data_IF_791942630747
#
_entry.id   IF_791942630747
#
_cell.length_a   1.000
_cell.length_b   1.000
_cell.length_c   1.000
_cell.angle_alpha   90.00
_cell.angle_beta   90.00
_cell.angle_gamma   90.00
#
_symmetry.space_group_name_H-M   'P 1'
#
loop_
_entity.id
_entity.type
_entity.pdbx_description
1 polymer ?
#
# COMPACT_ATOMS: atom_id res chain seq x y z
N UNK A 1 -8.84 14.97 -34.39
CA UNK A 1 -9.09 13.37 -34.26
C UNK A 1 -7.35 13.41 -33.46
N UNK A 2 -7.83 13.09 -32.04
CA UNK A 2 -7.20 13.56 -30.60
C UNK A 2 -6.69 11.76 -30.82
N UNK A 3 -4.97 11.83 -30.97
CA UNK A 3 -4.16 10.48 -31.25
C UNK A 3 -2.81 11.18 -30.22
N UNK A 4 -2.93 11.32 -29.14
CA UNK A 4 -2.02 11.16 -28.16
C UNK A 4 -1.27 10.20 -28.28
N UNK A 5 0.05 9.95 -28.67
CA UNK A 5 0.67 9.16 -29.65
C UNK A 5 1.36 8.11 -28.01
N UNK A 6 0.20 7.13 -27.10
CA UNK A 6 0.55 6.52 -26.33
C UNK A 6 -0.13 5.45 -26.96
N UNK A 7 1.50 4.91 -27.16
CA UNK A 7 1.63 3.31 -27.79
C UNK A 7 0.84 2.41 -26.73
N UNK A 8 -0.38 1.35 -27.27
CA UNK A 8 -0.96 0.72 -25.89
C UNK A 8 0.37 -0.34 -25.87
N UNK A 9 1.36 -0.68 -24.70
CA UNK A 9 2.40 -1.42 -25.11
C UNK A 9 1.27 -2.73 -24.50
N UNK A 10 0.91 -2.99 -23.97
CA UNK A 10 -0.09 -4.20 -23.81
C UNK A 10 -0.62 -5.01 -25.26
N UNK A 11 -0.83 -4.00 -26.51
CA UNK A 11 -1.51 -4.41 -27.39
C UNK A 11 -0.61 -5.29 -28.01
N UNK A 12 0.67 -4.47 -28.49
CA UNK A 12 1.45 -5.12 -29.26
C UNK A 12 2.24 -6.72 -28.29
N UNK A 13 1.69 -6.79 -27.49
CA UNK A 13 2.86 -7.89 -26.85
C UNK A 13 1.99 -8.84 -26.84
N UNK A 14 3.07 -10.44 -27.16
CA UNK A 14 2.56 -11.71 -27.16
C UNK A 14 1.30 -11.93 -25.78
N UNK A 15 0.51 -13.22 -26.43
CA UNK A 15 -0.22 -14.21 -24.86
C UNK A 15 0.72 -13.95 -23.71
N UNK A 16 2.37 -14.53 -24.53
CA UNK A 16 2.89 -15.52 -23.03
C UNK A 16 3.45 -14.02 -22.69
N UNK A 17 4.11 -13.18 -23.27
CA UNK A 17 4.62 -11.36 -22.46
C UNK A 17 3.41 -10.95 -21.60
N UNK A 18 2.32 -11.36 -22.18
CA UNK A 18 1.22 -10.71 -21.40
C UNK A 18 0.68 -11.33 -20.01
N UNK A 19 1.05 -12.84 -20.16
CA UNK A 19 0.81 -13.69 -18.79
C UNK A 19 2.32 -13.17 -18.17
N UNK A 20 2.98 -13.19 -18.78
CA UNK A 20 4.43 -12.99 -17.54
C UNK A 20 4.75 -11.66 -17.31
N UNK A 21 4.13 -10.32 -17.71
CA UNK A 21 3.83 -9.61 -17.54
C UNK A 21 2.56 -9.37 -16.47
N UNK A 22 1.67 -9.92 -16.50
CA UNK A 22 0.56 -9.82 -15.62
C UNK A 22 0.95 -11.00 -14.15
N UNK A 23 1.89 -11.69 -14.37
CA UNK A 23 2.48 -11.97 -12.95
C UNK A 23 3.81 -11.25 -12.35
N UNK A 24 4.47 -10.60 -13.34
CA UNK A 24 5.34 -9.63 -12.48
C UNK A 24 4.54 -8.32 -12.20
N UNK A 25 3.30 -8.11 -12.47
CA UNK A 25 2.83 -6.62 -11.87
C UNK A 25 1.82 -7.43 -10.87
N UNK A 26 2.13 -8.40 -10.16
CA UNK A 26 1.00 -8.59 -9.68
C UNK A 26 1.47 -8.58 -8.29
N UNK A 27 2.80 -8.59 -7.18
CA UNK A 27 3.01 -8.10 -6.37
C UNK A 27 2.72 -6.80 -5.61
N UNK A 28 3.15 -5.62 -6.97
CA UNK A 28 2.71 -4.26 -7.20
C UNK A 28 1.00 -3.93 -7.12
N UNK A 29 0.25 -4.95 -7.77
CA UNK A 29 -1.34 -4.56 -7.46
C UNK A 29 -1.37 -5.01 -6.48
N UNK A 30 -0.99 -6.40 -5.68
CA UNK A 30 -1.40 -6.79 -4.26
C UNK A 30 -0.91 -6.03 -3.08
N UNK A 31 0.39 -5.14 -3.09
CA UNK A 31 0.52 -4.75 -2.19
C UNK A 31 0.06 -3.35 -2.16
N UNK A 32 -0.04 -2.30 -3.33
CA UNK A 32 -1.30 -1.55 -3.15
C UNK A 32 -2.83 -1.54 -2.72
N UNK A 33 -3.21 -2.57 -3.58
CA UNK A 33 -4.70 -2.71 -2.57
C UNK A 33 -4.46 -3.05 -1.38
N UNK A 34 -3.89 -3.75 -0.96
CA UNK A 34 -3.36 -4.19 0.81
C UNK A 34 -3.02 -2.84 1.34
N UNK A 35 -2.29 -2.36 1.34
CA UNK A 35 -1.94 -1.03 1.77
C UNK A 35 -3.16 -0.08 1.52
N UNK A 36 -3.82 0.28 0.72
CA UNK A 36 -4.81 1.23 1.11
C UNK A 36 -6.18 0.59 1.57
N UNK A 37 -6.27 -0.73 1.52
CA UNK A 37 -7.67 -1.43 2.66
C UNK A 37 -7.25 -1.15 4.11
N UNK A 38 -5.57 -1.25 4.41
CA UNK A 38 -5.36 -0.98 5.57
C UNK A 38 -5.43 0.26 6.51
N UNK A 39 -5.38 1.23 5.80
CA UNK A 39 -5.58 2.57 5.70
C UNK A 39 -6.60 3.02 5.91
N UNK A 40 -7.50 2.63 4.79
CA UNK A 40 -8.83 2.04 4.93
C UNK A 40 -9.49 2.03 6.14
N UNK A 41 -9.32 0.81 6.45
CA UNK A 41 -10.02 -0.08 7.73
C UNK A 41 -9.74 0.85 8.77
N UNK A 42 -8.71 0.75 9.48
CA UNK A 42 -7.71 1.60 10.12
C UNK A 42 -8.50 3.05 10.53
N UNK A 43 -8.91 3.84 9.19
CA UNK A 43 -9.57 5.43 9.78
C UNK A 43 -11.14 5.01 9.74
N UNK A 44 -11.51 3.54 9.45
CA UNK A 44 -13.07 3.69 9.23
C UNK A 44 -13.56 2.99 10.42
N UNK A 45 -12.57 2.13 11.51
CA UNK A 45 -13.36 1.85 12.57
C UNK A 45 -12.20 2.23 13.96
N UNK A 46 -12.99 3.93 14.53
CA UNK A 46 -12.24 4.74 15.14
C UNK A 46 -12.58 3.97 16.95
N UNK A 47 -12.90 3.03 16.88
CA UNK A 47 -13.59 2.03 18.50
C UNK A 47 -12.60 0.81 18.37
N UNK A 48 -12.00 0.36 17.42
CA UNK A 48 -11.27 -0.92 17.70
C UNK A 48 -10.08 -1.23 16.73
N UNK A 49 -9.82 -0.58 15.71
CA UNK A 49 -9.14 -0.74 14.94
C UNK A 49 -8.20 0.65 15.12
N UNK A 50 -8.32 1.43 15.19
CA UNK A 50 -7.52 3.25 15.78
C UNK A 50 -7.19 2.82 16.84
N UNK A 51 -7.94 2.31 18.20
CA UNK A 51 -6.90 2.34 19.51
C UNK A 51 -6.63 1.39 19.73
N UNK A 52 -6.28 -0.09 18.76
CA UNK A 52 -5.35 -1.19 18.53
C UNK A 52 -4.43 -0.25 17.87
N UNK A 53 -4.30 0.67 16.86
CA UNK A 53 -3.35 1.00 15.71
C UNK A 53 -2.05 2.18 17.17
N UNK A 54 -2.89 2.89 17.38
CA UNK A 54 -2.28 3.66 18.78
C UNK A 54 -1.33 2.69 19.71
N UNK A 55 -2.06 1.75 20.42
CA UNK A 55 -1.26 0.74 21.42
C UNK A 55 -0.42 -0.03 20.75
N UNK A 56 -0.08 -0.02 18.95
CA UNK A 56 0.77 -1.18 18.33
C UNK A 56 2.25 0.17 18.31
N UNK A 57 1.66 1.70 18.08
CA UNK A 57 2.62 2.68 18.03
C UNK A 57 2.96 3.23 19.44
N UNK A 58 2.31 3.04 20.03
CA UNK A 58 2.57 3.18 21.35
C UNK A 58 3.93 3.32 21.97
N UNK A 59 4.64 4.62 22.70
CA UNK A 59 5.99 4.65 22.73
C UNK A 59 7.29 4.51 21.50
N UNK A 60 6.91 4.72 20.04
CA UNK A 60 7.74 4.98 19.56
C UNK A 60 7.52 6.26 18.71
N UNK A 61 8.30 6.81 17.96
CA UNK A 61 8.25 7.95 17.02
C UNK A 61 6.88 8.08 16.23
N UNK A 62 6.07 7.07 16.33
CA UNK A 62 4.76 6.84 15.79
C UNK A 62 3.32 7.23 16.36
N UNK A 63 3.62 7.35 17.87
CA UNK A 63 2.85 7.71 18.84
C UNK A 63 1.56 8.34 18.78
N UNK A 64 1.90 9.33 17.72
CA UNK A 64 0.68 10.65 16.98
C UNK A 64 0.50 10.81 16.37
N UNK A 65 0.92 10.28 15.59
CA UNK A 65 1.00 9.76 13.95
C UNK A 65 -0.27 8.68 13.41
N UNK A 66 -1.10 9.65 13.28
CA UNK A 66 -2.61 9.34 12.46
C UNK A 66 -1.85 8.65 11.10
N UNK A 67 -2.07 7.24 11.10
CA UNK A 67 -2.05 6.65 9.72
C UNK A 67 -2.91 7.84 8.51
N UNK A 68 -2.43 7.84 7.25
CA UNK A 68 -2.72 9.40 6.70
C UNK A 68 -4.15 9.18 5.83
N UNK A 69 -4.69 10.21 6.35
CA UNK A 69 -6.37 10.01 6.15
C UNK A 69 -6.29 10.20 4.41
N UNK A 70 -7.45 9.51 3.60
CA UNK A 70 -7.75 9.39 2.51
C UNK A 70 -8.00 10.74 2.10
N UNK A 71 -7.32 11.84 1.39
CA UNK A 71 -7.51 13.53 1.12
C UNK A 71 -7.87 13.38 0.07
N UNK A 72 -9.01 13.27 -0.72
CA UNK A 72 -9.54 14.10 -2.15
C UNK A 72 -8.66 14.24 -2.99
N UNK A 73 -7.50 15.13 -2.47
CA UNK A 73 -6.98 16.54 -3.01
C UNK A 73 -5.64 16.59 -3.42
N UNK A 74 -4.40 15.51 -3.32
CA UNK A 74 -3.29 15.91 -3.54
C UNK A 74 -2.29 15.09 -4.25
N UNK A 75 -2.10 15.47 -5.17
CA UNK A 75 -1.59 14.50 -6.45
C UNK A 75 -0.33 13.72 -5.71
N UNK A 76 0.21 13.78 -4.07
CA UNK A 76 1.49 12.45 -4.08
C UNK A 76 0.41 11.72 -3.13
N UNK A 77 -0.97 11.60 -2.62
CA UNK A 77 -1.38 10.85 -1.52
C UNK A 77 -0.79 8.98 -2.02
N UNK A 78 -0.56 8.70 -3.30
CA UNK A 78 -0.37 7.64 -3.20
C UNK A 78 1.47 7.27 -2.66
N UNK A 79 1.86 8.13 -2.71
CA UNK A 79 3.33 8.16 -2.55
C UNK A 79 3.51 8.47 -0.81
N UNK A 80 2.63 9.68 -0.69
CA UNK A 80 3.18 9.85 0.58
C UNK A 80 2.40 8.76 1.79
N UNK A 81 1.42 7.90 1.36
CA UNK A 81 0.97 6.57 1.77
C UNK A 81 1.77 5.35 1.93
N UNK A 82 2.19 5.52 0.67
CA UNK A 82 3.61 4.27 0.82
C UNK A 82 4.38 4.26 1.02
N UNK A 83 5.46 5.75 1.51
CA UNK A 83 6.30 6.04 1.93
C UNK A 83 6.33 6.00 3.49
N UNK A 84 4.91 6.77 4.28
CA UNK A 84 4.57 6.27 5.37
C UNK A 84 4.32 4.55 5.79
N UNK A 85 3.88 3.97 4.59
CA UNK A 85 3.54 2.26 5.32
C UNK A 85 5.15 1.68 5.64
N UNK A 86 6.04 2.09 4.59
CA UNK A 86 7.38 1.98 4.82
C UNK A 86 7.80 2.25 6.07
N UNK A 87 7.56 3.40 6.65
CA UNK A 87 8.55 3.97 7.95
C UNK A 87 8.07 3.37 8.93
N UNK A 88 6.39 3.21 8.72
CA UNK A 88 5.91 2.30 9.95
C UNK A 88 5.71 0.45 9.90
N UNK A 89 6.84 0.06 8.70
CA UNK A 89 6.59 -1.64 8.32
C UNK A 89 6.70 -2.24 10.02
N UNK A 90 7.95 -2.34 10.63
CA UNK A 90 7.65 -3.11 12.02
C UNK A 90 6.29 -3.11 12.96
N UNK A 91 6.08 -1.72 13.13
CA UNK A 91 4.21 -1.71 13.49
C UNK A 91 3.33 -2.28 12.50
N UNK A 92 3.48 -2.07 11.93
CA UNK A 92 2.38 -2.75 10.26
C UNK A 92 2.38 -3.90 10.85
N UNK A 93 3.45 -4.77 10.38
CA UNK A 93 3.11 -5.87 10.21
C UNK A 93 2.83 -7.29 11.90
N UNK A 94 3.10 -6.04 12.89
CA UNK A 94 2.95 -6.64 14.46
C UNK A 94 1.46 -6.29 14.58
N UNK A 95 0.77 -5.10 13.99
CA UNK A 95 -0.35 -4.95 13.85
C UNK A 95 -1.16 -5.78 13.03
N UNK A 96 -0.74 -6.07 11.67
CA UNK A 96 -1.55 -7.00 10.83
C UNK A 96 -1.32 -8.39 11.35
N UNK A 97 -0.44 -9.04 12.15
CA UNK A 97 -0.66 -10.21 12.52
C UNK A 97 -1.28 -10.83 13.52
N UNK A 98 -1.57 -9.17 14.37
CA UNK A 98 -2.47 -9.49 15.72
C UNK A 98 -3.85 -9.99 15.35
N UNK A 99 -4.52 -11.62 15.72
CA UNK A 99 -5.72 -11.95 15.84
C UNK A 99 -6.61 -11.36 16.16
N UNK A 100 -6.92 -10.18 17.27
CA UNK A 100 -7.56 -9.57 17.56
C UNK A 100 -8.05 -8.28 16.52
N UNK A 101 -7.14 -8.33 15.74
CA UNK A 101 -7.45 -7.32 14.78
C UNK A 101 -8.02 -7.67 13.04
N UNK A 102 -8.21 -9.13 12.90
CA UNK A 102 -8.62 -9.62 11.66
C UNK A 102 -8.21 -9.07 10.71
N UNK A 103 -6.99 -8.67 10.35
CA UNK A 103 -6.35 -8.36 9.22
C UNK A 103 -5.26 -8.85 8.91
N UNK A 104 -4.96 -9.98 9.00
CA UNK A 104 -3.95 -10.94 8.76
C UNK A 104 -3.82 -11.34 7.25
N UNK A 105 -5.00 -11.44 6.37
CA UNK A 105 -4.86 -11.43 5.01
C UNK A 105 -4.29 -10.11 3.86
N UNK A 106 -4.36 -9.07 4.99
CA UNK A 106 -3.39 -8.01 4.25
C UNK A 106 -2.15 -8.04 4.84
N UNK A 107 -1.12 -9.02 5.17
CA UNK A 107 0.12 -9.37 5.68
C UNK A 107 0.48 -8.95 3.74
N UNK A 108 1.80 -8.29 4.23
CA UNK A 108 2.57 -8.14 2.71
C UNK A 108 3.72 -9.23 2.79
N UNK A 109 3.81 -10.09 1.84
CA UNK A 109 4.83 -10.86 1.60
C UNK A 109 5.58 -9.99 1.25
N UNK A 110 7.20 -10.54 1.66
CA UNK A 110 8.39 -9.68 0.62
C UNK A 110 8.43 -9.11 -0.20
N UNK A 111 8.13 -9.93 -1.47
CA UNK A 111 7.97 -9.24 -2.83
C UNK A 111 7.00 -8.46 -2.98
N UNK A 112 5.89 -8.29 -1.76
CA UNK A 112 5.16 -7.00 -2.27
C UNK A 112 5.57 -5.90 -0.89
N UNK A 113 6.68 -6.29 0.20
CA UNK A 113 7.03 -5.40 0.21
C UNK A 113 8.32 -4.72 -0.31
N UNK A 114 8.80 -5.37 -1.21
CA UNK A 114 9.96 -4.56 -2.61
C UNK A 114 9.11 -4.20 -3.22
N UNK A 115 8.15 -4.76 -3.77
CA UNK A 115 7.17 -3.38 -4.44
C UNK A 115 6.55 -2.18 -4.55
N UNK A 116 6.54 -2.02 -2.67
CA UNK A 116 6.14 -0.86 -1.87
C UNK A 116 7.13 -0.35 -1.61
N UNK A 117 8.46 -0.64 -1.99
CA UNK A 117 9.79 0.30 -1.89
C UNK A 117 9.97 0.21 -3.15
N UNK A 118 9.79 0.11 -4.42
CA UNK A 118 10.35 -0.18 -5.59
C UNK A 118 9.14 1.29 -6.39
N UNK A 119 7.78 0.83 -5.89
CA UNK A 119 6.88 2.05 -6.05
C UNK A 119 7.52 3.43 -5.59
N UNK A 120 7.45 3.33 -4.06
CA UNK A 120 7.88 5.12 -3.48
C UNK A 120 9.25 5.31 -4.32
N UNK A 121 10.27 4.49 -5.11
CA UNK A 121 11.17 4.64 -5.71
C UNK A 121 10.58 6.19 -6.76
N UNK A 122 9.89 4.92 -7.42
CA UNK A 122 9.36 5.62 -8.99
C UNK A 122 8.36 6.52 -8.89
N UNK A 123 7.61 6.97 -7.72
CA UNK A 123 7.10 8.00 -7.52
C UNK A 123 7.96 9.07 -6.56
N UNK A 124 8.84 9.17 -6.13
CA UNK A 124 9.54 10.06 -5.60
C UNK A 124 9.48 10.90 -6.53
N UNK A 125 9.61 12.57 -7.34
CA UNK A 125 9.70 13.59 -7.90
C UNK A 125 9.82 14.86 -7.14
#
# INVERSE_FOLDING_TARGET
>A
NNDDGFVDMLAEMTVVEKEEWAVAVMPLRNALVKTRRVFFKVINSPTILLPSWCKAVAGSAFCDRTLPRDVSTCWNLTYNMLAAFIEMKEYIDIFLDSSSNGLTQYLLMDTEWKAVEDLVHALKV
#
